data_IF_040966021255
#
_entry.id   IF_040966021255
#
_cell.length_a   1.000
_cell.length_b   1.000
_cell.length_c   1.000
_cell.angle_alpha   90.00
_cell.angle_beta   90.00
_cell.angle_gamma   90.00
#
_symmetry.space_group_name_H-M   'P 1'
#
loop_
_entity.id
_entity.type
_entity.pdbx_description
1 polymer ?
#
# COMPACT_ATOMS: atom_id res chain seq x y z
N UNK A 1 -3.39 -15.85 -58.01
CA UNK A 1 -4.42 -16.03 -56.66
C UNK A 1 -4.36 -16.51 -55.43
N UNK A 2 -3.88 -15.31 -54.61
CA UNK A 2 -3.92 -16.20 -52.62
C UNK A 2 -5.62 -16.35 -52.08
N UNK A 3 -5.55 -17.00 -51.62
CA UNK A 3 -6.17 -17.15 -50.15
C UNK A 3 -6.51 -18.72 -49.35
N UNK A 4 -5.78 -19.06 -48.54
CA UNK A 4 -5.92 -19.92 -47.42
C UNK A 4 -5.88 -18.96 -46.67
N UNK A 5 -7.22 -18.57 -45.50
CA UNK A 5 -7.71 -18.41 -44.76
C UNK A 5 -8.18 -19.52 -43.63
N UNK A 6 -8.01 -19.34 -42.41
CA UNK A 6 -8.88 -19.57 -41.61
C UNK A 6 -8.71 -21.05 -40.79
N UNK A 7 -8.58 -20.55 -39.29
CA UNK A 7 -8.18 -21.82 -38.12
C UNK A 7 -6.87 -21.66 -37.53
N UNK A 8 -6.37 -21.03 -36.84
CA UNK A 8 -5.75 -21.39 -35.52
C UNK A 8 -5.78 -19.88 -34.59
N UNK A 9 -6.86 -19.40 -33.99
CA UNK A 9 -6.70 -18.74 -32.73
C UNK A 9 -7.93 -19.50 -31.55
N UNK A 10 -6.83 -19.17 -30.71
CA UNK A 10 -7.89 -20.60 -29.65
C UNK A 10 -6.54 -21.21 -29.02
N UNK A 11 -5.32 -20.73 -28.93
CA UNK A 11 -4.61 -21.91 -28.16
C UNK A 11 -3.37 -20.76 -27.10
N UNK A 12 -3.84 -19.75 -27.02
CA UNK A 12 -3.10 -18.49 -25.95
C UNK A 12 -3.99 -18.86 -24.79
N UNK A 13 -5.46 -18.37 -24.73
CA UNK A 13 -6.29 -18.73 -23.85
C UNK A 13 -6.32 -19.57 -22.81
N UNK A 14 -6.13 -21.14 -23.35
CA UNK A 14 -6.07 -21.85 -22.70
C UNK A 14 -4.81 -21.72 -21.97
N UNK A 15 -3.47 -21.52 -22.56
CA UNK A 15 -2.23 -21.67 -21.68
C UNK A 15 -2.48 -20.89 -20.12
N UNK A 16 -2.62 -19.55 -20.15
CA UNK A 16 -2.68 -18.51 -18.84
C UNK A 16 -3.54 -19.00 -18.11
N UNK A 17 -5.05 -19.62 -18.17
CA UNK A 17 -5.63 -20.18 -16.98
C UNK A 17 -4.99 -21.14 -16.93
N UNK A 18 -4.69 -22.13 -17.66
CA UNK A 18 -3.97 -23.40 -17.15
C UNK A 18 -2.93 -23.50 -16.09
N UNK A 19 -2.45 -21.88 -16.56
CA UNK A 19 -0.71 -21.75 -15.95
C UNK A 19 -1.45 -20.90 -14.51
N UNK A 20 -2.64 -20.47 -14.24
CA UNK A 20 -3.14 -19.86 -13.29
C UNK A 20 -3.78 -20.91 -12.50
N UNK A 21 -4.45 -21.92 -12.67
CA UNK A 21 -4.98 -23.72 -12.22
C UNK A 21 -3.66 -24.45 -11.82
N UNK A 22 -2.87 -24.55 -12.97
CA UNK A 22 -1.45 -25.53 -12.03
C UNK A 22 -0.63 -24.45 -11.26
N UNK A 23 -0.66 -23.38 -11.01
CA UNK A 23 -0.16 -22.25 -10.18
C UNK A 23 -0.87 -22.57 -8.63
N UNK A 24 -2.20 -22.58 -8.91
CA UNK A 24 -3.13 -23.08 -7.90
C UNK A 24 -2.86 -24.76 -7.03
N UNK A 25 -2.71 -25.75 -8.12
CA UNK A 25 -2.18 -26.96 -7.83
C UNK A 25 -1.15 -27.17 -7.02
N UNK A 26 -0.28 -26.43 -6.79
CA UNK A 26 0.92 -26.70 -6.71
C UNK A 26 0.87 -26.02 -5.15
N UNK A 27 0.31 -25.56 -4.67
CA UNK A 27 0.09 -24.37 -3.36
C UNK A 27 -0.93 -25.31 -2.24
N UNK A 28 -0.20 -25.68 -1.15
CA UNK A 28 -0.71 -26.28 -0.07
C UNK A 28 -2.56 -26.42 0.02
N UNK A 29 -3.06 -27.09 0.74
CA UNK A 29 -4.54 -27.01 1.04
C UNK A 29 -4.40 -26.05 2.22
N UNK A 30 -5.23 -24.95 2.50
CA UNK A 30 -5.28 -23.99 3.25
C UNK A 30 -6.10 -25.00 4.80
N UNK A 31 -5.28 -25.44 5.47
CA UNK A 31 -5.79 -26.09 7.14
C UNK A 31 -5.30 -25.24 7.42
N UNK A 32 -4.91 -23.62 7.70
CA UNK A 32 -4.27 -23.28 8.13
C UNK A 32 -5.62 -22.11 8.98
N UNK A 33 -5.64 -21.97 10.48
CA UNK A 33 -6.59 -21.72 11.49
C UNK A 33 -7.15 -19.78 10.70
N UNK A 34 -7.73 -18.96 10.46
CA UNK A 34 -7.81 -17.97 10.39
C UNK A 34 -7.37 -16.96 10.84
N UNK A 35 -7.06 -17.28 12.09
CA UNK A 35 -6.19 -16.61 13.06
C UNK A 35 -4.30 -16.33 13.20
N UNK A 36 -3.69 -17.21 12.21
CA UNK A 36 -2.98 -16.89 11.34
C UNK A 36 -2.63 -15.95 10.14
N UNK A 37 -3.75 -15.20 9.53
CA UNK A 37 -3.66 -14.22 8.44
C UNK A 37 -3.94 -12.95 9.19
N UNK A 38 -3.62 -11.92 8.43
CA UNK A 38 -3.60 -10.81 8.93
C UNK A 38 -3.64 -10.09 7.38
N UNK A 39 -4.80 -9.17 8.22
CA UNK A 39 -5.67 -7.60 6.43
C UNK A 39 -4.51 -6.96 6.38
N UNK A 40 -4.45 -6.52 4.82
CA UNK A 40 -3.00 -5.69 4.59
C UNK A 40 -3.02 -4.31 5.43
N UNK A 41 -4.65 -4.00 6.01
CA UNK A 41 -4.70 -2.28 7.03
C UNK A 41 -3.50 -2.92 7.84
N UNK A 42 -3.72 -4.53 8.68
CA UNK A 42 -2.69 -4.61 9.61
C UNK A 42 -1.98 -4.64 9.39
N UNK A 43 -1.46 -5.25 8.52
CA UNK A 43 0.22 -5.39 7.93
C UNK A 43 0.87 -4.58 7.56
N UNK A 44 0.04 -3.37 6.59
CA UNK A 44 0.50 -1.54 6.42
C UNK A 44 0.89 -0.75 8.23
N UNK A 45 -0.60 -1.06 9.30
CA UNK A 45 -0.06 -0.64 10.25
C UNK A 45 1.01 -1.30 11.58
N UNK A 46 1.91 -2.44 11.07
CA UNK A 46 2.59 -2.70 11.83
C UNK A 46 4.00 -2.67 11.45
N UNK A 47 4.02 -2.55 10.20
CA UNK A 47 5.06 -2.64 9.10
C UNK A 47 5.71 -1.27 8.42
N UNK A 48 4.79 -0.18 8.36
CA UNK A 48 5.13 1.50 7.95
C UNK A 48 5.57 1.66 9.42
N UNK A 49 6.09 1.76 10.13
CA UNK A 49 7.17 2.33 11.45
C UNK A 49 8.41 1.74 11.27
N UNK A 50 8.46 0.68 10.17
CA UNK A 50 9.61 -0.09 9.68
C UNK A 50 10.51 0.48 8.78
N UNK A 51 9.12 0.43 7.49
CA UNK A 51 9.28 0.33 6.13
C UNK A 51 9.26 1.93 5.52
N UNK A 52 8.51 2.57 6.24
CA UNK A 52 7.94 3.20 5.65
C UNK A 52 7.12 3.54 4.07
N UNK A 53 7.89 4.45 3.23
CA UNK A 53 7.39 3.98 2.07
C UNK A 53 7.41 3.44 1.23
N UNK A 54 8.52 2.65 1.52
CA UNK A 54 9.04 1.03 0.76
C UNK A 54 8.13 0.16 1.09
N UNK A 55 7.28 -0.03 1.95
CA UNK A 55 6.69 -0.84 1.82
C UNK A 55 5.66 -1.74 1.07
N UNK A 56 4.81 -0.84 0.45
CA UNK A 56 4.53 -1.28 -1.00
C UNK A 56 5.14 -1.91 -2.09
N UNK A 57 6.22 -1.39 -2.09
CA UNK A 57 7.20 -2.59 -3.28
C UNK A 57 8.18 -3.49 -2.74
N UNK A 58 8.97 -3.46 -1.25
CA UNK A 58 9.61 -4.50 -0.47
C UNK A 58 8.31 -5.45 -0.41
N UNK A 59 7.24 -5.46 0.03
CA UNK A 59 6.43 -6.69 0.59
C UNK A 59 5.85 -7.29 -0.83
N UNK A 60 5.47 -6.36 -2.43
CA UNK A 60 5.25 -6.90 -3.25
C UNK A 60 6.85 -7.88 -3.82
N UNK A 61 7.77 -7.29 -3.32
CA UNK A 61 9.19 -8.05 -3.89
C UNK A 61 9.39 -9.50 -3.50
N UNK A 62 8.58 -9.26 -1.81
CA UNK A 62 8.99 -10.44 -1.23
C UNK A 62 7.86 -11.72 -1.72
N UNK A 63 6.50 -11.46 -2.01
CA UNK A 63 5.28 -11.89 -2.41
C UNK A 63 5.93 -12.64 -3.74
N UNK A 64 6.16 -11.63 -4.79
CA UNK A 64 6.83 -12.35 -5.91
C UNK A 64 7.99 -13.26 -5.66
N UNK A 65 8.82 -13.10 -5.03
CA UNK A 65 9.85 -14.01 -4.53
C UNK A 65 9.76 -15.68 -4.08
N UNK A 66 8.06 -15.52 -3.12
CA UNK A 66 7.90 -16.69 -2.63
C UNK A 66 7.99 -16.66 -1.43
N UNK A 67 8.75 -15.48 -0.74
CA UNK A 67 9.08 -15.62 1.08
C UNK A 67 7.99 -15.45 2.31
N UNK A 68 6.64 -14.49 1.27
CA UNK A 68 5.55 -14.28 1.93
C UNK A 68 4.13 -15.01 1.21
N UNK A 69 3.14 -15.63 1.64
CA UNK A 69 2.51 -16.14 1.48
C UNK A 69 1.10 -15.23 1.29
N UNK A 70 0.38 -15.41 0.65
CA UNK A 70 -0.99 -14.18 0.61
C UNK A 70 -1.86 -15.17 0.32
N UNK A 71 -3.17 -14.82 0.76
CA UNK A 71 -4.54 -15.20 0.35
C UNK A 71 -5.50 -14.31 -0.05
N UNK A 72 -6.35 -14.60 -1.06
CA UNK A 72 -7.74 -13.40 -0.87
C UNK A 72 -8.98 -13.85 -0.21
N UNK A 73 -10.16 -13.25 -0.24
CA UNK A 73 -11.42 -13.48 -0.48
C UNK A 73 -11.89 -14.04 -1.54
N UNK A 74 -11.61 -12.96 -2.36
CA UNK A 74 -12.41 -13.58 -3.99
C UNK A 74 -10.87 -13.11 -4.85
N UNK A 75 -10.69 -14.01 -6.04
CA UNK A 75 -9.63 -13.57 -7.18
C UNK A 75 -10.42 -13.68 -8.24
N UNK A 76 -10.62 -12.48 -9.22
CA UNK A 76 -10.83 -12.35 -10.09
C UNK A 76 -10.04 -12.33 -11.84
N UNK A 77 -10.78 -12.97 -12.73
CA UNK A 77 -9.83 -13.21 -14.63
C UNK A 77 -10.56 -12.21 -14.87
N UNK A 78 -10.11 -11.41 -15.66
CA UNK A 78 -11.42 -10.52 -17.11
C UNK A 78 -12.60 -10.40 -16.12
N UNK A 79 -12.61 -9.74 -14.81
CA UNK A 79 -13.79 -9.32 -14.09
C UNK A 79 -14.76 -10.32 -13.47
N UNK A 80 -14.54 -11.79 -13.84
CA UNK A 80 -15.09 -12.78 -13.32
C UNK A 80 -14.18 -13.31 -12.41
N UNK A 81 -15.61 -13.70 -11.37
CA UNK A 81 -14.99 -14.76 -10.04
C UNK A 81 -14.65 -16.16 -10.35
N UNK A 82 -13.22 -16.04 -10.41
CA UNK A 82 -12.39 -17.13 -10.76
C UNK A 82 -12.94 -18.05 -8.95
N UNK A 83 -12.45 -18.25 -8.17
CA UNK A 83 -12.05 -18.35 -6.56
C UNK A 83 -12.14 -17.48 -5.41
N UNK A 84 -12.69 -17.93 -4.59
CA UNK A 84 -12.90 -17.65 -3.04
C UNK A 84 -11.82 -18.24 -1.90
N UNK A 85 -11.34 -17.40 -1.33
CA UNK A 85 -10.72 -18.07 -0.25
C UNK A 85 -8.96 -18.40 -0.57
N UNK A 86 -8.92 -18.11 -1.59
CA UNK A 86 -7.55 -18.63 -2.19
C UNK A 86 -6.06 -18.06 -2.02
N UNK A 87 -5.38 -19.15 -2.35
CA UNK A 87 -3.68 -18.53 -2.13
C UNK A 87 -3.21 -17.95 -3.25
N UNK A 88 -2.85 -16.33 -3.06
CA UNK A 88 -2.29 -15.82 -4.13
C UNK A 88 -1.05 -16.01 -5.06
N UNK A 89 -1.18 -16.59 -6.15
CA UNK A 89 0.15 -16.79 -6.62
C UNK A 89 1.27 -16.05 -6.84
N UNK A 90 2.08 -16.13 -6.80
CA UNK A 90 3.59 -15.48 -7.06
C UNK A 90 3.71 -14.70 -8.45
N UNK A 91 2.84 -15.10 -9.67
CA UNK A 91 3.20 -14.96 -10.59
C UNK A 91 2.04 -13.72 -10.80
N UNK A 92 0.96 -13.15 -9.61
CA UNK A 92 0.33 -12.26 -9.81
C UNK A 92 0.90 -10.64 -9.42
N UNK A 93 2.42 -11.28 -8.29
CA UNK A 93 3.04 -10.61 -7.90
C UNK A 93 4.12 -9.63 -8.70
N UNK A 94 3.94 -9.82 -10.33
CA UNK A 94 5.08 -9.95 -11.37
C UNK A 94 5.34 -8.07 -11.44
N UNK A 95 5.00 -7.16 -11.11
CA UNK A 95 5.12 -5.89 -11.10
C UNK A 95 5.55 -5.52 -9.82
N UNK A 96 5.87 -6.50 -8.68
CA UNK A 96 6.96 -6.03 -7.61
C UNK A 96 6.58 -4.56 -6.77
N UNK A 97 5.02 -3.67 -6.93
CA UNK A 97 4.61 -2.87 -6.61
C UNK A 97 4.49 -1.54 -7.12
N UNK A 98 4.97 -1.65 -8.59
CA UNK A 98 5.41 -0.73 -9.58
C UNK A 98 4.16 -0.42 -10.25
N UNK A 99 4.43 0.11 -10.86
CA UNK A 99 3.56 1.31 -12.06
C UNK A 99 1.81 0.25 -12.34
N UNK A 100 2.30 -1.00 -12.57
CA UNK A 100 1.88 -2.09 -13.50
C UNK A 100 0.76 -3.28 -11.96
N UNK A 101 1.24 -2.51 -10.36
CA UNK A 101 0.55 -2.89 -9.84
C UNK A 101 -0.82 -2.01 -9.04
N UNK A 102 -2.06 -1.53 -9.13
CA UNK A 102 -2.75 -1.48 -8.28
C UNK A 102 -3.02 -1.98 -6.85
N UNK A 103 -3.06 -1.03 -6.23
CA UNK A 103 -2.65 -1.90 -4.57
C UNK A 103 -3.81 -0.38 -3.85
N UNK A 104 -5.13 -1.09 -2.95
CA UNK A 104 -5.49 -0.92 -2.03
C UNK A 104 -5.12 -1.80 -0.93
N UNK A 105 -4.05 -0.98 0.21
CA UNK A 105 -4.24 -1.15 1.54
C UNK A 105 -5.32 -1.33 2.54
N UNK A 106 -5.84 -0.22 2.45
CA UNK A 106 -6.66 -0.33 3.37
C UNK A 106 -7.94 -1.39 3.31
N UNK A 107 -8.42 -1.65 2.22
CA UNK A 107 -9.57 -2.44 2.04
C UNK A 107 -8.53 -4.31 1.54
N UNK A 108 -7.39 -3.82 1.22
CA UNK A 108 -6.80 -5.32 0.99
C UNK A 108 -7.01 -6.00 -0.39
N UNK A 109 -7.33 -4.74 -1.30
CA UNK A 109 -7.65 -4.56 -2.71
C UNK A 109 -6.46 -4.52 -4.17
N UNK A 110 -5.77 -5.51 -4.71
CA UNK A 110 -4.78 -5.37 -5.91
C UNK A 110 -5.29 -5.78 -7.07
N UNK A 111 -5.03 -4.99 -8.13
CA UNK A 111 -5.36 -5.29 -9.50
C UNK A 111 -4.00 -5.51 -9.97
N UNK A 112 -3.56 -6.37 -11.18
CA UNK A 112 -2.71 -6.41 -12.13
C UNK A 112 -3.02 -6.48 -13.14
N UNK A 113 -2.40 -6.25 -14.73
CA UNK A 113 -2.67 -6.74 -16.54
C UNK A 113 -1.27 -7.79 -16.51
N UNK A 114 -2.02 -8.91 -17.02
CA UNK A 114 -1.16 -9.80 -17.81
C UNK A 114 -1.20 -9.24 -19.46
N UNK A 115 0.10 -8.99 -19.77
CA UNK A 115 -0.10 -8.57 -20.78
C UNK A 115 -0.97 -7.64 -21.66
N UNK A 116 -1.64 -6.75 -21.09
CA UNK A 116 -2.54 -5.74 -21.24
C UNK A 116 -3.67 -6.14 -21.75
N UNK A 117 -3.43 -7.62 -21.47
CA UNK A 117 -5.11 -8.35 -21.88
C UNK A 117 -6.11 -8.72 -20.83
N UNK A 118 -5.35 -9.14 -20.01
CA UNK A 118 -6.09 -9.90 -18.86
C UNK A 118 -6.01 -9.25 -17.79
N UNK A 119 -6.72 -8.52 -16.82
CA UNK A 119 -7.09 -8.33 -15.80
C UNK A 119 -7.08 -9.11 -14.59
N UNK A 120 -6.58 -8.88 -13.66
CA UNK A 120 -6.40 -9.83 -12.39
C UNK A 120 -6.69 -9.40 -11.51
N UNK A 121 -8.05 -9.65 -10.52
CA UNK A 121 -8.06 -8.70 -9.26
C UNK A 121 -7.83 -9.85 -7.87
N UNK A 122 -7.48 -9.82 -7.03
CA UNK A 122 -7.26 -9.99 -5.73
C UNK A 122 -8.17 -9.34 -4.72
N UNK A 123 -9.18 -9.58 -4.20
CA UNK A 123 -10.06 -8.76 -3.22
C UNK A 123 -10.14 -9.26 -1.90
N UNK A 124 -9.62 -8.24 -0.39
CA UNK A 124 -9.68 -8.77 0.89
C UNK A 124 -8.34 -9.77 1.16
N UNK A 125 -7.56 -9.32 0.48
CA UNK A 125 -6.23 -9.61 0.71
C UNK A 125 -5.58 -9.65 2.02
N UNK A 126 -4.87 -10.69 2.52
CA UNK A 126 -4.35 -10.94 4.02
C UNK A 126 -3.14 -11.87 3.54
N UNK A 127 -1.60 -11.65 4.65
CA UNK A 127 -0.86 -12.50 4.45
C UNK A 127 -0.70 -13.10 5.64
N UNK A 128 0.18 -14.24 5.61
CA UNK A 128 0.35 -15.25 6.66
C UNK A 128 1.28 -14.50 8.11
N UNK A 129 0.91 -14.39 9.05
CA UNK A 129 1.29 -13.84 10.08
C UNK A 129 2.99 -14.01 10.49
N UNK A 130 3.31 -15.58 10.61
CA UNK A 130 4.65 -15.55 10.57
C UNK A 130 5.60 -15.26 9.40
N UNK A 131 4.73 -15.34 8.39
CA UNK A 131 5.81 -14.73 6.95
C UNK A 131 6.03 -13.16 7.25
N UNK A 132 4.97 -12.38 7.65
CA UNK A 132 5.09 -10.88 8.62
C UNK A 132 6.14 -10.67 9.54
N UNK A 133 6.08 -11.30 10.73
CA UNK A 133 6.74 -11.05 11.94
C UNK A 133 8.70 -11.23 11.46
N UNK A 134 9.13 -11.98 10.30
CA UNK A 134 10.33 -12.35 10.12
C UNK A 134 10.72 -10.87 9.30
N UNK A 135 9.79 -10.12 9.07
CA UNK A 135 10.02 -8.87 8.05
C UNK A 135 10.06 -7.59 9.80
N UNK A 136 9.82 -7.31 10.78
CA UNK A 136 9.96 -6.75 11.95
C UNK A 136 11.47 -7.02 12.08
N UNK A 137 11.97 -6.36 11.79
CA UNK A 137 13.56 -6.30 12.63
C UNK A 137 13.09 -6.73 13.56
N UNK A 138 13.64 -8.01 14.01
CA UNK A 138 14.28 -7.93 15.71
C UNK A 138 14.74 -6.83 16.17
N UNK A 139 14.26 -6.23 17.30
CA UNK A 139 14.66 -5.07 17.71
C UNK A 139 16.05 -4.91 18.13
N UNK A 140 17.37 -4.55 17.52
CA UNK A 140 18.72 -5.10 18.34
C UNK A 140 18.76 -5.21 19.83
N UNK A 141 18.90 -6.28 20.55
CA UNK A 141 18.97 -6.73 22.01
C UNK A 141 19.84 -5.86 22.07
N UNK A 142 19.41 -4.89 22.70
CA UNK A 142 20.81 -3.71 23.52
C UNK A 142 20.67 -4.37 25.02
N UNK A 143 21.76 -5.37 25.06
CA UNK A 143 22.38 -5.66 26.50
C UNK A 143 22.78 -3.92 26.93
N UNK A 144 22.09 -3.97 27.97
CA UNK A 144 22.31 -2.92 28.43
C UNK A 144 22.50 -1.31 28.60
N UNK A 145 21.49 -0.54 28.29
CA UNK A 145 21.29 0.70 28.72
C UNK A 145 19.88 1.36 28.56
N UNK A 146 19.24 1.56 29.68
CA UNK A 146 18.01 2.81 30.25
C UNK A 146 16.86 3.16 29.02
N UNK A 147 16.26 3.32 30.23
CA UNK A 147 15.11 4.48 28.94
C UNK A 147 15.23 5.68 28.95
N UNK A 148 15.56 5.72 27.34
CA UNK A 148 14.99 6.65 26.89
C UNK A 148 14.28 7.56 26.59
N UNK A 149 13.94 8.66 27.73
CA UNK A 149 13.11 9.76 27.82
C UNK A 149 11.98 9.90 26.29
N UNK A 150 11.38 10.37 26.15
CA UNK A 150 10.47 11.11 25.54
C UNK A 150 11.33 12.30 24.98
N UNK A 151 11.91 12.12 23.65
CA UNK A 151 12.36 13.76 23.34
C UNK A 151 11.46 15.17 23.09
N UNK A 152 11.37 15.63 24.11
CA UNK A 152 10.93 16.85 24.22
C UNK A 152 12.35 17.78 23.64
N UNK A 153 12.46 18.24 22.51
CA UNK A 153 12.88 19.10 22.07
C UNK A 153 13.62 19.36 20.69
N UNK A 154 13.41 18.43 20.22
CA UNK A 154 14.55 18.48 18.43
C UNK A 154 14.02 19.18 17.40
N UNK A 155 14.21 19.88 16.75
CA UNK A 155 13.69 20.22 15.30
C UNK A 155 13.17 18.75 14.32
N UNK A 156 11.72 18.98 13.94
CA UNK A 156 11.29 17.79 13.37
C UNK A 156 12.33 17.11 12.02
N UNK A 157 12.29 16.02 11.95
CA UNK A 157 12.92 15.35 10.85
C UNK A 157 12.50 16.08 9.35
N UNK A 158 12.76 16.30 8.24
CA UNK A 158 13.20 16.54 6.94
C UNK A 158 11.41 15.40 6.41
N UNK A 159 11.63 14.09 6.45
CA UNK A 159 10.51 13.34 6.11
C UNK A 159 9.06 13.68 7.10
N UNK A 160 9.39 13.81 8.29
CA UNK A 160 8.18 14.44 9.18
C UNK A 160 7.28 15.67 8.42
N UNK A 161 8.03 16.80 7.82
CA UNK A 161 7.45 17.77 7.16
C UNK A 161 7.01 17.27 6.07
N UNK A 162 7.40 16.10 5.35
CA UNK A 162 6.66 15.93 4.01
C UNK A 162 5.92 14.88 4.12
N UNK A 163 5.36 14.49 5.00
CA UNK A 163 4.34 13.12 5.53
C UNK A 163 2.99 14.67 6.14
N UNK A 164 3.81 15.43 6.72
CA UNK A 164 2.97 16.42 6.80
C UNK A 164 2.40 17.57 5.97
N UNK A 165 2.94 17.67 4.76
CA UNK A 165 2.46 18.19 3.42
C UNK A 165 1.71 17.60 2.64
N UNK A 166 2.17 16.31 2.55
CA UNK A 166 1.12 15.29 1.92
C UNK A 166 0.02 15.18 2.29
N UNK A 167 -0.04 14.88 3.75
CA UNK A 167 -2.05 15.03 4.53
C UNK A 167 -2.78 15.91 4.49
N UNK A 168 -1.94 16.96 4.56
CA UNK A 168 -2.47 18.47 3.95
C UNK A 168 -3.46 18.59 2.90
N UNK A 169 -2.08 18.62 1.79
CA UNK A 169 -2.67 18.71 0.52
C UNK A 169 -4.05 17.07 -0.23
N UNK A 170 -3.65 16.13 0.09
CA UNK A 170 -4.80 15.10 1.16
C UNK A 170 -5.78 16.14 0.70
N UNK A 171 -5.83 16.36 2.00
CA UNK A 171 -7.38 16.83 3.27
C UNK A 171 -8.31 17.35 2.20
N UNK A 172 -7.79 18.86 1.53
CA UNK A 172 -7.91 19.92 1.10
C UNK A 172 -8.33 19.13 -0.25
N UNK A 173 -7.55 18.29 -0.99
CA UNK A 173 -8.13 17.71 -2.57
C UNK A 173 -9.52 17.04 -2.28
N UNK A 174 -9.24 16.53 -1.22
CA UNK A 174 -10.90 15.10 -0.99
C UNK A 174 -12.09 15.89 -0.88
N UNK A 175 -11.52 17.21 0.09
CA UNK A 175 -13.00 18.18 0.83
C UNK A 175 -12.55 17.74 2.19
N UNK A 176 -12.22 17.37 2.98
CA UNK A 176 -12.68 16.89 4.46
C UNK A 176 -11.88 17.93 4.76
N UNK A 177 -10.68 19.11 4.34
CA UNK A 177 -10.76 19.77 4.82
C UNK A 177 -10.99 21.41 3.73
N UNK A 178 -11.86 22.07 4.24
CA UNK A 178 -12.08 23.28 3.59
C UNK A 178 -11.95 24.59 4.31
N UNK A 179 -10.93 25.09 4.31
CA UNK A 179 -10.09 25.84 5.03
C UNK A 179 -10.64 27.48 4.35
N UNK A 180 -10.92 28.48 5.11
CA UNK A 180 -11.94 29.51 4.72
C UNK A 180 -10.70 30.44 4.73
N UNK A 181 -9.76 30.58 5.62
CA UNK A 181 -8.63 30.88 5.44
C UNK A 181 -7.38 30.72 6.25
N UNK A 182 -6.40 31.11 6.09
CA UNK A 182 -5.18 30.48 6.86
C UNK A 182 -4.88 30.14 7.74
N UNK A 183 -5.81 30.42 8.96
CA UNK A 183 -5.44 30.21 10.05
C UNK A 183 -6.50 28.69 10.06
N UNK A 184 -7.25 28.50 9.15
CA UNK A 184 -7.79 27.06 9.70
C UNK A 184 -6.51 26.07 9.25
N UNK A 185 -5.98 26.29 8.11
CA UNK A 185 -4.51 25.40 7.76
C UNK A 185 -3.73 24.89 8.70
N UNK A 186 -3.21 26.32 9.70
CA UNK A 186 -2.47 26.35 10.62
C UNK A 186 -3.02 25.69 11.67
N UNK A 187 -4.22 25.25 11.44
CA UNK A 187 -5.29 24.62 13.26
C UNK A 187 -4.87 23.21 12.38
N UNK A 188 -5.13 22.41 11.22
CA UNK A 188 -5.04 21.64 11.07
C UNK A 188 -3.71 20.84 10.67
N UNK A 189 -2.75 21.20 11.05
CA UNK A 189 -1.12 21.28 10.71
C UNK A 189 -0.94 20.85 12.48
N UNK A 190 -1.73 21.37 13.21
CA UNK A 190 -1.14 21.72 14.66
C UNK A 190 -2.11 21.10 15.07
N UNK A 191 -3.35 20.46 14.71
CA UNK A 191 -3.80 18.67 15.02
C UNK A 191 -2.94 17.94 14.84
N UNK A 192 -2.45 17.92 13.19
CA UNK A 192 -2.04 16.62 13.42
C UNK A 192 -0.58 16.39 13.95
N UNK A 193 0.43 17.41 13.98
CA UNK A 193 1.51 17.36 14.83
C UNK A 193 1.40 16.95 16.05
N UNK A 194 0.52 17.05 17.07
CA UNK A 194 -0.51 16.80 18.28
C UNK A 194 -0.48 15.36 17.71
N UNK A 195 -1.58 14.89 17.28
CA UNK A 195 -1.50 13.92 16.89
C UNK A 195 -0.45 12.33 16.92
N UNK A 196 0.43 13.12 16.20
CA UNK A 196 1.76 12.43 16.22
C UNK A 196 2.87 12.67 16.85
N UNK A 197 2.35 12.97 18.16
CA UNK A 197 3.15 12.91 19.18
C UNK A 197 4.17 14.36 19.23
N UNK A 198 4.05 15.10 18.33
CA UNK A 198 4.99 16.47 18.02
C UNK A 198 4.08 18.07 18.53
N UNK A 199 4.70 18.53 19.39
CA UNK A 199 4.33 19.63 19.86
C UNK A 199 4.86 21.36 19.51
N UNK A 200 4.85 21.33 18.08
CA UNK A 200 5.68 22.61 17.04
C UNK A 200 4.95 23.64 17.43
N UNK A 201 5.80 24.96 17.44
CA UNK A 201 5.30 26.33 17.69
C UNK A 201 4.75 27.08 16.79
N UNK A 202 3.50 27.24 17.02
CA UNK A 202 2.54 28.38 16.13
C UNK A 202 3.35 29.05 14.99
N UNK A 203 4.42 29.59 15.46
CA UNK A 203 5.59 29.97 14.89
C UNK A 203 6.16 29.36 13.57
N UNK A 204 6.48 27.77 13.92
CA UNK A 204 6.81 26.90 13.32
C UNK A 204 5.87 26.72 11.53
N UNK A 205 4.60 26.46 12.17
CA UNK A 205 3.93 26.34 11.12
C UNK A 205 3.06 27.39 10.31
N UNK A 206 2.50 28.45 10.92
CA UNK A 206 2.43 29.72 9.99
C UNK A 206 3.29 30.06 8.69
N UNK A 207 4.39 30.36 8.55
CA UNK A 207 4.69 30.19 7.17
C UNK A 207 4.69 29.12 6.31
N UNK A 208 4.35 27.82 6.74
CA UNK A 208 4.43 26.73 5.83
C UNK A 208 2.35 26.83 5.51
N UNK A 209 1.74 26.70 6.23
CA UNK A 209 0.14 27.27 6.74
C UNK A 209 0.33 28.21 5.28
N UNK A 210 1.03 29.63 5.33
CA UNK A 210 0.88 30.81 4.44
C UNK A 210 1.26 30.12 3.07
N UNK A 211 2.46 29.64 3.15
CA UNK A 211 2.69 29.10 1.65
C UNK A 211 1.76 27.87 0.83
N UNK A 212 1.09 27.17 1.64
CA UNK A 212 -0.10 26.34 1.38
C UNK A 212 -1.55 27.39 0.36
N UNK A 213 -1.62 28.22 1.41
CA UNK A 213 -2.56 28.86 1.14
C UNK A 213 -2.83 29.37 0.25
N UNK A 214 -1.60 30.02 -0.25
CA UNK A 214 -1.18 30.57 -1.73
C UNK A 214 -1.37 29.78 -3.04
N UNK A 215 -0.54 29.12 -2.62
CA UNK A 215 -0.78 27.57 -3.49
C UNK A 215 -2.12 27.39 -4.42
N UNK A 216 -2.81 26.95 -3.31
CA UNK A 216 -4.18 26.93 -3.25
C UNK A 216 -5.14 27.45 -3.81
N UNK A 217 -4.96 28.74 -2.78
CA UNK A 217 -5.98 29.39 -2.93
C UNK A 217 -6.11 30.98 -2.86
N UNK A 218 -4.74 31.49 -3.16
CA UNK A 218 -4.48 33.21 -4.12
C UNK A 218 -5.04 33.00 -5.25
N UNK A 219 -6.08 34.06 -5.67
CA UNK A 219 -5.90 34.13 -7.07
C UNK A 219 -5.17 34.51 -7.54
N UNK A 220 -4.81 33.40 -9.17
CA UNK A 220 -3.39 34.03 -10.05
C UNK A 220 -4.35 35.51 -10.54
N UNK A 221 -3.07 36.62 -10.01
CA UNK A 221 -2.96 38.00 -10.54
C UNK A 221 -2.78 37.67 -12.21
N UNK A 222 -3.70 37.40 -12.91
CA UNK A 222 -3.68 37.53 -14.39
C UNK A 222 -3.39 39.29 -14.61
#
# INVERSE_FOLDING_TARGET
MALSRGGRQGSHFSSTIEEADKLSSELPKLNDAPEQWLSASTVSSLLRPSLGFSLPTTLCKRLHAGLIRARCKQFTISDKPWRTDAVIPKGFWWAEGEAALKSNWVTGDFETWLDHEVRLGAFGVMFHRDDIETLVPAAPIQAGASSAQIQKGGRPSAEFWDDLWVEMCRQVFVGELIPKRQADIQKAMQQWCSDHGHSDAASTLKPRASKLWHAVFAKPEI
#
